data_IF_661436630916
#
_entry.id   IF_661436630916
#
_cell.length_a   1.000
_cell.length_b   1.000
_cell.length_c   1.000
_cell.angle_alpha   90.00
_cell.angle_beta   90.00
_cell.angle_gamma   90.00
#
_symmetry.space_group_name_H-M   'P 1'
#
loop_
_entity.id
_entity.type
_entity.pdbx_description
1 polymer ?
#
# COMPACT_ATOMS: atom_id res chain seq x y z
N UNK A 1 -70.82 26.99 -8.38
CA UNK A 1 -69.71 27.29 -9.00
C UNK A 1 -68.35 26.90 -8.39
N UNK A 2 -67.68 25.87 -9.32
CA UNK A 2 -66.15 25.21 -8.36
C UNK A 2 -65.05 26.42 -9.14
N UNK A 3 -64.42 26.69 -8.20
CA UNK A 3 -62.99 27.23 -8.37
C UNK A 3 -62.01 26.23 -8.57
N UNK A 4 -60.73 26.99 -9.87
CA UNK A 4 -60.24 26.12 -9.70
C UNK A 4 -58.77 27.37 -10.02
N UNK A 5 -57.65 26.89 -8.95
CA UNK A 5 -56.29 27.76 -9.02
C UNK A 5 -55.49 27.67 -9.72
N UNK A 6 -54.30 28.40 -10.44
CA UNK A 6 -53.57 28.21 -11.32
C UNK A 6 -52.34 27.91 -10.40
N UNK A 7 -51.86 26.46 -11.21
CA UNK A 7 -50.64 25.82 -11.00
C UNK A 7 -49.11 25.71 -11.61
N UNK A 8 -49.32 26.53 -12.06
CA UNK A 8 -48.02 26.13 -13.98
C UNK A 8 -46.82 26.96 -13.18
N UNK A 9 -46.17 27.79 -12.51
CA UNK A 9 -44.96 28.44 -11.53
C UNK A 9 -43.95 27.17 -10.97
N UNK A 10 -44.58 26.26 -10.70
CA UNK A 10 -43.99 26.14 -9.19
C UNK A 10 -42.54 24.51 -9.84
N UNK A 11 -43.48 24.01 -10.24
CA UNK A 11 -43.15 22.82 -11.10
C UNK A 11 -41.26 23.22 -12.02
N UNK A 12 -41.73 24.01 -12.44
CA UNK A 12 -40.09 24.91 -13.29
C UNK A 12 -39.46 25.25 -12.32
N UNK A 13 -38.84 25.53 -11.29
CA UNK A 13 -38.02 25.69 -10.22
C UNK A 13 -37.38 24.56 -9.62
N UNK A 14 -37.87 23.25 -9.27
CA UNK A 14 -37.79 22.50 -8.47
C UNK A 14 -36.86 21.65 -9.37
N UNK A 15 -37.45 21.66 -11.00
CA UNK A 15 -36.63 20.76 -11.94
C UNK A 15 -35.11 21.62 -12.25
N UNK A 16 -34.44 22.52 -11.81
CA UNK A 16 -33.37 23.38 -12.05
C UNK A 16 -32.56 22.97 -10.83
N UNK A 17 -33.08 22.82 -9.50
CA UNK A 17 -32.51 22.45 -8.62
C UNK A 17 -31.74 20.44 -8.74
N UNK A 18 -32.45 20.20 -8.93
CA UNK A 18 -32.74 19.07 -9.42
C UNK A 18 -31.29 18.59 -9.97
N UNK A 19 -31.63 19.32 -11.47
CA UNK A 19 -30.02 19.32 -12.07
C UNK A 19 -28.67 19.47 -11.68
N UNK A 20 -28.74 20.80 -10.84
CA UNK A 20 -27.95 21.10 -10.23
C UNK A 20 -26.61 19.92 -8.87
N UNK A 21 -27.70 19.29 -8.07
CA UNK A 21 -27.30 18.55 -7.41
C UNK A 21 -27.11 17.43 -7.97
N UNK A 22 -27.32 16.75 -8.89
CA UNK A 22 -27.07 15.37 -9.83
C UNK A 22 -26.01 15.94 -10.65
N UNK A 23 -25.64 16.73 -10.95
CA UNK A 23 -24.17 17.30 -11.53
C UNK A 23 -23.23 17.03 -10.85
N UNK A 24 -23.18 17.56 -9.58
CA UNK A 24 -22.33 17.93 -8.14
C UNK A 24 -21.73 16.42 -8.07
N UNK A 25 -22.64 15.50 -7.87
CA UNK A 25 -22.95 13.82 -7.49
C UNK A 25 -21.76 12.91 -8.18
N UNK A 26 -22.18 13.40 -9.52
CA UNK A 26 -21.29 12.91 -10.97
C UNK A 26 -19.90 13.09 -11.10
N UNK A 27 -19.77 14.73 -10.64
CA UNK A 27 -18.10 15.25 -10.62
C UNK A 27 -17.49 14.50 -9.30
N UNK A 28 -17.78 14.21 -7.92
CA UNK A 28 -16.98 13.73 -7.00
C UNK A 28 -16.95 12.40 -7.09
N UNK A 29 -17.86 11.32 -7.79
CA UNK A 29 -17.17 9.81 -7.84
C UNK A 29 -15.89 9.87 -8.55
N UNK A 30 -15.57 10.81 -9.80
CA UNK A 30 -15.03 10.55 -10.76
C UNK A 30 -13.16 10.39 -10.76
N UNK A 31 -12.74 11.04 -9.05
CA UNK A 31 -11.55 11.67 -8.88
C UNK A 31 -11.33 10.32 -7.60
N UNK A 32 -11.67 8.76 -7.32
CA UNK A 32 -11.41 7.82 -6.99
C UNK A 32 -10.45 6.98 -7.79
N UNK A 33 -9.37 7.22 -8.93
CA UNK A 33 -8.60 5.99 -9.30
C UNK A 33 -8.06 5.53 -8.77
N UNK A 34 -8.24 4.81 -7.57
CA UNK A 34 -7.65 3.45 -6.96
C UNK A 34 -7.76 2.47 -8.36
N UNK A 35 -6.56 2.21 -9.04
CA UNK A 35 -6.21 1.24 -9.52
C UNK A 35 -6.11 -0.13 -8.84
N UNK A 36 -7.87 -1.21 -7.99
CA UNK A 36 -7.22 -2.14 -7.76
C UNK A 36 -6.71 -3.21 -8.80
N UNK A 37 -5.56 -3.68 -8.27
CA UNK A 37 -4.52 -4.82 -8.93
C UNK A 37 -4.91 -6.09 -8.47
N UNK A 38 -5.76 -6.84 -9.85
CA UNK A 38 -6.26 -8.01 -9.32
C UNK A 38 -5.31 -9.34 -8.78
N UNK A 39 -5.67 -10.03 -8.01
CA UNK A 39 -4.58 -10.57 -7.29
C UNK A 39 -4.41 -11.98 -8.41
N UNK A 40 -3.80 -11.74 -9.66
CA UNK A 40 -3.91 -13.34 -10.74
C UNK A 40 -2.28 -13.50 -10.86
N UNK A 41 -2.31 -15.14 -11.25
CA UNK A 41 -0.64 -15.59 -11.05
C UNK A 41 -0.32 -14.78 -12.60
N UNK A 42 1.15 -14.11 -12.24
CA UNK A 42 1.63 -13.70 -13.15
C UNK A 42 2.73 -13.90 -13.82
N UNK A 43 2.62 -15.08 -14.68
CA UNK A 43 3.98 -16.00 -14.76
C UNK A 43 4.80 -15.08 -15.67
N UNK A 44 4.80 -13.97 -16.33
CA UNK A 44 5.22 -13.04 -16.62
C UNK A 44 6.77 -12.45 -15.94
N UNK A 45 6.81 -12.33 -14.49
CA UNK A 45 7.86 -12.46 -13.67
C UNK A 45 8.50 -13.60 -13.69
N UNK A 46 8.68 -14.29 -13.70
CA UNK A 46 9.35 -15.90 -13.33
C UNK A 46 10.76 -15.81 -14.96
N UNK A 47 10.43 -14.96 -15.96
CA UNK A 47 11.08 -14.44 -17.00
C UNK A 47 12.19 -13.03 -16.76
N UNK A 48 11.61 -12.36 -16.00
CA UNK A 48 12.15 -11.37 -15.16
C UNK A 48 13.24 -11.05 -14.40
N UNK A 49 14.72 -10.86 -14.51
CA UNK A 49 15.48 -10.82 -13.49
C UNK A 49 15.22 -10.02 -12.29
N UNK A 50 14.34 -10.57 -11.14
CA UNK A 50 13.72 -9.13 -10.60
C UNK A 50 14.60 -8.94 -9.41
N UNK A 51 16.04 -9.68 -9.26
CA UNK A 51 17.28 -9.76 -8.34
C UNK A 51 17.71 -8.63 -8.75
N UNK A 52 18.09 -8.37 -10.23
CA UNK A 52 18.49 -7.38 -10.56
C UNK A 52 17.82 -5.63 -10.41
N UNK A 53 16.69 -5.91 -10.15
CA UNK A 53 15.60 -5.30 -10.14
C UNK A 53 15.67 -4.23 -8.72
N UNK A 54 15.49 -5.37 -7.69
CA UNK A 54 15.97 -5.54 -6.28
C UNK A 54 17.09 -4.62 -5.90
N UNK A 55 18.38 -4.89 -6.73
CA UNK A 55 19.95 -4.56 -6.66
C UNK A 55 19.74 -2.85 -7.44
N UNK A 56 18.81 -2.38 -8.06
CA UNK A 56 19.30 -1.12 -8.32
C UNK A 56 18.01 0.02 -7.68
N UNK A 57 19.15 0.85 -6.96
CA UNK A 57 18.38 1.92 -6.09
C UNK A 57 17.30 2.75 -6.85
N UNK A 58 17.48 3.32 -8.19
CA UNK A 58 16.73 3.90 -8.86
C UNK A 58 15.05 3.12 -9.00
N UNK A 59 14.95 2.12 -9.41
CA UNK A 59 14.22 0.91 -9.42
C UNK A 59 13.65 0.83 -8.20
N UNK A 60 14.16 0.16 -7.30
CA UNK A 60 13.51 -0.18 -5.77
C UNK A 60 12.90 1.18 -5.34
N UNK A 61 12.93 2.40 -5.86
CA UNK A 61 12.76 3.60 -5.41
C UNK A 61 11.24 3.95 -6.11
N UNK A 62 10.97 3.40 -7.62
CA UNK A 62 9.93 3.22 -7.99
C UNK A 62 8.44 2.54 -7.47
N UNK A 63 9.53 1.34 -6.90
CA UNK A 63 8.07 0.39 -7.10
C UNK A 63 7.97 0.31 -5.25
N UNK A 64 8.56 1.52 -4.45
CA UNK A 64 8.17 1.66 -3.33
C UNK A 64 6.92 3.10 -3.25
N UNK A 65 7.35 3.80 -4.62
CA UNK A 65 6.34 4.99 -4.76
C UNK A 65 5.37 4.51 -5.34
N UNK A 66 5.52 3.53 -5.99
CA UNK A 66 3.98 2.46 -6.47
C UNK A 66 3.20 1.52 -5.49
N UNK A 67 3.72 1.46 -4.58
CA UNK A 67 3.30 0.65 -3.79
C UNK A 67 2.00 1.21 -2.45
N UNK A 68 3.25 2.24 -2.08
CA UNK A 68 2.66 3.12 -0.88
C UNK A 68 2.18 4.37 -1.15
N UNK A 69 2.30 5.55 -2.21
CA UNK A 69 1.95 6.86 -3.29
C UNK A 69 1.13 6.86 -3.74
N UNK A 70 0.78 5.70 -4.31
CA UNK A 70 -0.18 4.94 -5.55
C UNK A 70 0.26 5.82 -6.63
N UNK A 71 2.07 5.58 -6.71
CA UNK A 71 2.33 6.54 -8.20
C UNK A 71 2.31 5.36 -8.92
N UNK A 72 2.54 5.79 -10.65
CA UNK A 72 2.23 4.17 -11.82
C UNK A 72 3.20 3.53 -11.04
N UNK A 73 2.66 2.15 -11.42
CA UNK A 73 3.23 0.86 -11.12
C UNK A 73 3.68 0.25 -12.51
N UNK A 74 5.00 -0.29 -12.39
CA UNK A 74 5.24 -1.04 -13.55
C UNK A 74 4.59 -2.10 -13.74
N UNK A 75 5.48 -3.15 -14.31
CA UNK A 75 4.58 -4.83 -14.25
C UNK A 75 5.11 -5.15 -12.90
N UNK A 76 6.38 -5.18 -12.01
CA UNK A 76 6.70 -5.91 -10.95
C UNK A 76 6.55 -4.82 -10.13
N UNK A 77 5.79 -3.81 -10.46
CA UNK A 77 5.15 -2.93 -8.96
C UNK A 77 4.19 -3.47 -8.56
N UNK A 78 3.33 -3.66 -9.55
CA UNK A 78 1.95 -4.32 -9.83
C UNK A 78 1.85 -5.70 -9.21
N UNK A 79 2.74 -6.83 -9.69
CA UNK A 79 2.88 -7.97 -8.93
C UNK A 79 2.81 -8.07 -7.69
N UNK A 80 4.25 -6.94 -7.01
CA UNK A 80 4.65 -6.72 -5.76
C UNK A 80 3.33 -6.21 -4.66
N UNK A 81 2.61 -5.41 -5.35
CA UNK A 81 1.96 -4.44 -4.46
C UNK A 81 1.29 -5.39 -3.52
N UNK A 82 0.16 -6.17 -4.21
CA UNK A 82 -0.64 -7.45 -3.25
C UNK A 82 0.25 -8.32 -2.37
N UNK A 83 1.31 -8.73 -2.78
CA UNK A 83 2.17 -9.69 -2.30
C UNK A 83 3.14 -9.35 -1.34
N UNK A 84 3.59 -8.30 -1.34
CA UNK A 84 4.28 -7.32 -0.47
C UNK A 84 4.34 -7.73 1.36
N UNK A 85 2.85 -7.49 1.53
CA UNK A 85 3.00 -7.86 3.25
C UNK A 85 2.74 -9.18 3.55
N UNK A 86 1.74 -10.22 2.96
CA UNK A 86 1.61 -11.69 2.94
C UNK A 86 3.19 -12.29 2.81
N UNK A 87 4.23 -11.39 2.04
CA UNK A 87 5.51 -12.13 1.68
C UNK A 87 5.98 -11.99 2.99
N UNK A 88 6.48 -10.46 4.08
CA UNK A 88 7.14 -10.27 4.71
C UNK A 88 6.57 -11.38 5.95
N UNK A 89 5.29 -12.17 5.73
CA UNK A 89 4.61 -13.33 6.80
C UNK A 89 5.09 -14.59 6.33
N UNK A 90 6.22 -14.71 5.39
CA UNK A 90 6.02 -16.28 4.48
C UNK A 90 4.97 -16.35 3.34
N UNK A 91 3.84 -16.07 3.34
CA UNK A 91 2.90 -16.27 2.62
C UNK A 91 3.48 -15.18 1.18
N UNK A 92 2.82 -15.76 -0.18
CA UNK A 92 3.08 -15.56 -1.16
C UNK A 92 1.41 -16.16 -2.10
N UNK A 93 0.70 -14.81 -2.02
CA UNK A 93 -0.66 -15.19 -2.86
C UNK A 93 -0.21 -15.33 -4.39
N UNK A 94 -1.09 -16.60 -4.92
CA UNK A 94 -1.32 -16.35 -6.19
C UNK A 94 0.61 -15.99 -6.90
N UNK A 95 0.87 -17.28 -6.37
CA UNK A 95 2.73 -16.88 -6.68
C UNK A 95 3.02 -18.39 -7.15
N UNK A 96 3.66 -18.08 -8.43
CA UNK A 96 4.15 -19.53 -8.91
C UNK A 96 5.42 -20.35 -8.00
N UNK A 97 5.67 -21.35 -7.83
CA UNK A 97 6.60 -22.22 -7.21
C UNK A 97 7.73 -21.19 -7.76
N UNK A 98 8.50 -21.05 -8.79
CA UNK A 98 9.52 -20.30 -8.62
C UNK A 98 9.64 -18.77 -7.79
N UNK A 99 8.66 -18.08 -8.26
CA UNK A 99 8.18 -17.14 -7.16
C UNK A 99 8.51 -17.20 -5.80
N UNK A 100 7.61 -18.43 -5.10
CA UNK A 100 7.49 -18.64 -3.83
C UNK A 100 9.35 -19.00 -3.35
N UNK A 101 10.14 -19.79 -4.11
CA UNK A 101 11.43 -20.04 -3.56
C UNK A 101 12.77 -18.92 -3.83
N UNK A 102 12.15 -17.28 -4.59
CA UNK A 102 13.07 -16.94 -4.78
C UNK A 102 12.71 -15.20 -3.70
N UNK A 103 11.45 -15.45 -3.82
CA UNK A 103 10.35 -14.31 -2.89
C UNK A 103 11.61 -13.98 -1.84
N UNK A 104 11.75 -15.02 -0.63
CA UNK A 104 12.30 -14.82 0.67
C UNK A 104 13.85 -14.33 -0.19
N UNK A 105 14.57 -14.75 -1.02
CA UNK A 105 15.95 -14.01 -1.09
C UNK A 105 15.73 -12.66 -1.80
N UNK A 106 14.60 -12.25 -2.26
CA UNK A 106 14.53 -10.92 -3.02
C UNK A 106 14.18 -10.22 -1.44
N UNK A 107 13.08 -10.39 -0.83
CA UNK A 107 13.24 -10.05 0.46
C UNK A 107 13.96 -9.57 1.05
N UNK A 108 15.13 -10.05 1.22
CA UNK A 108 16.64 -10.67 2.29
C UNK A 108 17.35 -9.42 1.69
N UNK A 109 17.68 -9.30 0.19
CA UNK A 109 18.29 -8.01 -0.52
C UNK A 109 17.62 -6.54 -0.58
N UNK A 110 16.34 -6.82 0.02
CA UNK A 110 15.58 -5.59 -0.26
C UNK A 110 15.65 -4.70 1.16
N UNK A 111 16.16 -6.33 2.60
CA UNK A 111 16.18 -5.44 3.56
C UNK A 111 17.64 -5.27 4.34
N UNK A 112 18.63 -5.87 3.24
CA UNK A 112 19.96 -6.00 3.49
C UNK A 112 20.11 -4.42 2.77
N UNK A 113 19.99 -4.57 1.44
CA UNK A 113 20.50 -2.88 0.69
C UNK A 113 19.81 -1.69 1.54
N UNK A 114 18.37 -1.62 1.79
CA UNK A 114 17.79 -0.80 2.27
C UNK A 114 16.81 -0.55 3.66
N UNK A 115 17.59 -0.97 4.40
CA UNK A 115 17.15 -1.41 5.55
C UNK A 115 16.77 -0.64 6.03
N UNK A 116 17.00 1.05 6.26
CA UNK A 116 16.25 2.61 6.17
C UNK A 116 14.91 2.12 5.59
N UNK A 117 14.57 1.87 4.78
CA UNK A 117 13.41 1.68 3.43
C UNK A 117 12.63 0.57 4.22
N UNK A 118 13.42 -0.45 4.36
CA UNK A 118 12.55 -1.70 4.60
C UNK A 118 11.89 -1.67 5.71
N UNK A 119 12.52 -1.42 7.24
CA UNK A 119 11.84 -0.50 8.29
C UNK A 119 10.78 0.38 8.23
N UNK A 120 10.79 1.51 7.19
CA UNK A 120 10.02 2.16 6.93
C UNK A 120 8.48 1.26 6.44
N UNK A 121 8.66 0.69 5.55
CA UNK A 121 8.04 0.13 5.06
C UNK A 121 7.09 -0.91 5.88
N UNK A 122 7.72 -1.87 6.78
CA UNK A 122 7.01 -2.75 7.96
C UNK A 122 6.53 -1.46 8.88
N UNK A 123 7.03 -0.53 8.73
CA UNK A 123 6.52 0.38 10.23
C UNK A 123 5.16 1.08 9.89
N UNK A 124 5.20 1.55 8.49
CA UNK A 124 3.86 1.81 7.83
C UNK A 124 2.63 0.73 7.99
N UNK A 125 2.96 -0.53 7.19
CA UNK A 125 1.98 -1.55 7.48
C UNK A 125 1.77 -1.78 9.01
N UNK A 126 2.27 -1.60 10.05
CA UNK A 126 1.95 -2.12 11.24
C UNK A 126 0.89 -0.55 11.55
N UNK A 127 1.45 0.44 11.34
CA UNK A 127 0.25 1.94 11.26
C UNK A 127 -1.00 0.92 10.77
N UNK A 128 -0.71 1.32 9.76
CA UNK A 128 -1.85 0.42 8.58
C UNK A 128 -2.84 -0.44 9.12
N UNK A 129 -2.52 -1.52 10.63
CA UNK A 129 -3.08 -2.73 10.78
C UNK A 129 -3.53 -2.04 12.34
N UNK A 130 -3.16 -0.47 12.99
CA UNK A 130 -3.30 0.41 14.32
C UNK A 130 -2.17 -0.61 14.95
N UNK A 131 -1.11 -0.81 15.09
CA UNK A 131 -0.09 -0.97 15.96
C UNK A 131 0.51 0.46 15.93
N UNK A 132 0.78 0.61 17.07
CA UNK A 132 2.17 2.19 17.47
C UNK A 132 3.37 1.78 17.10
N UNK A 133 3.83 2.57 16.26
CA UNK A 133 5.33 2.95 16.26
C UNK A 133 5.95 3.56 17.06
N UNK A 134 7.02 3.80 17.74
CA UNK A 134 7.82 4.32 18.17
C UNK A 134 8.13 5.84 17.87
N UNK A 135 7.44 6.45 18.42
CA UNK A 135 7.46 8.06 17.87
C UNK A 135 9.06 8.71 17.13
N UNK A 136 9.99 7.94 17.82
CA UNK A 136 10.98 8.05 17.19
C UNK A 136 11.68 7.62 16.17
N UNK A 137 10.74 6.87 15.47
CA UNK A 137 11.31 6.04 14.04
C UNK A 137 10.45 6.89 13.52
N UNK A 138 9.12 8.05 13.54
CA UNK A 138 8.54 8.22 12.32
C UNK A 138 9.51 9.21 11.67
N UNK A 139 10.28 9.95 12.19
CA UNK A 139 11.16 10.96 11.52
C UNK A 139 12.18 9.91 10.75
N UNK A 140 12.89 8.53 11.01
CA UNK A 140 13.42 8.31 9.89
C UNK A 140 12.83 7.77 8.82
N UNK A 141 11.26 7.65 8.96
CA UNK A 141 10.59 6.75 8.32
C UNK A 141 10.81 8.00 7.04
N UNK A 142 9.85 8.84 7.45
CA UNK A 142 9.35 10.06 6.79
C UNK A 142 11.12 10.52 5.62
N UNK A 143 11.74 10.48 6.33
CA UNK A 143 13.23 10.73 5.26
C UNK A 143 13.27 9.98 4.35
N UNK A 144 13.10 8.32 4.91
CA UNK A 144 13.64 6.81 3.95
C UNK A 144 12.95 7.54 2.91
N UNK A 145 11.52 7.52 2.83
CA UNK A 145 10.52 7.62 1.70
C UNK A 145 10.75 9.32 1.50
N UNK A 146 11.62 10.56 1.63
CA UNK A 146 12.11 10.90 1.10
C UNK A 146 10.51 12.26 0.82
N UNK A 147 9.45 12.14 1.96
CA UNK A 147 8.60 12.44 1.86
C UNK A 147 8.66 14.41 2.17
N UNK A 148 7.79 14.80 1.08
CA UNK A 148 7.65 16.41 0.97
C UNK A 148 6.60 16.57 1.91
N UNK A 149 5.70 15.89 1.81
CA UNK A 149 4.35 16.21 2.86
C UNK A 149 4.19 14.96 3.46
N UNK A 150 4.15 15.45 4.52
CA UNK A 150 3.53 14.54 5.76
C UNK A 150 1.71 14.05 6.40
N UNK A 151 1.40 14.47 5.76
CA UNK A 151 0.21 14.58 5.82
C UNK A 151 -0.32 13.03 5.24
N UNK A 152 0.31 12.32 4.40
CA UNK A 152 -0.11 11.04 3.69
C UNK A 152 -0.02 9.79 4.75
N UNK A 153 1.33 10.10 5.27
CA UNK A 153 1.53 8.97 6.61
C UNK A 153 0.63 9.05 7.18
N UNK A 154 -0.02 9.80 7.85
CA UNK A 154 -1.61 9.88 8.97
C UNK A 154 -2.91 9.78 8.88
N UNK A 155 -2.72 9.30 6.69
CA UNK A 155 -4.17 8.96 6.40
C UNK A 155 -4.23 7.90 6.01
N UNK A 156 -4.86 6.62 7.28
CA UNK A 156 -4.92 5.10 6.61
C UNK A 156 -5.91 4.63 5.87
N UNK A 157 -6.54 5.85 5.36
CA UNK A 157 -7.89 5.45 4.40
C UNK A 157 -8.04 4.72 3.24
N UNK A 158 -6.33 4.67 2.35
CA UNK A 158 -6.15 4.13 1.29
C UNK A 158 -6.28 2.82 1.25
N UNK A 159 -6.53 1.61 2.00
CA UNK A 159 -5.77 0.08 2.08
C UNK A 159 -7.51 0.16 2.29
N UNK A 160 -8.43 0.50 3.06
CA UNK A 160 -9.29 0.00 3.45
C UNK A 160 -10.71 -0.41 2.23
N UNK A 161 -10.23 -0.30 1.15
CA UNK A 161 -10.96 -0.38 -0.12
C UNK A 161 -10.54 -2.18 -0.70
N UNK A 162 -9.27 -2.65 -0.10
CA UNK A 162 -8.68 -4.23 -0.67
C UNK A 162 -9.68 -4.96 0.56
N UNK A 163 -10.91 -5.35 0.18
CA UNK A 163 -11.65 -6.83 0.33
C UNK A 163 -11.16 -7.55 0.00
N UNK A 164 -10.37 -8.06 1.04
CA UNK A 164 -9.84 -9.08 1.17
C UNK A 164 -9.22 -9.53 2.81
N UNK A 165 -10.31 -9.20 3.27
CA UNK A 165 -10.32 -9.42 5.29
C UNK A 165 -10.92 -10.73 4.94
N UNK A 166 -9.64 -12.01 4.43
CA UNK A 166 -9.60 -13.20 4.91
C UNK A 166 -9.44 -12.97 6.56
N UNK A 167 -10.24 -13.84 7.94
CA UNK A 167 -9.83 -13.38 8.53
C UNK A 167 -8.99 -14.33 9.06
N UNK A 168 -7.71 -13.91 9.00
CA UNK A 168 -6.39 -14.56 9.67
C UNK A 168 -7.05 -15.13 11.22
N UNK A 169 -7.44 -16.39 10.82
CA UNK A 169 -8.06 -16.93 12.14
C UNK A 169 -6.52 -17.37 13.24
N UNK A 170 -7.03 -16.86 14.21
CA UNK A 170 -6.22 -16.51 15.29
C UNK A 170 -4.87 -17.39 15.71
N UNK A 171 -3.87 -17.17 15.09
CA UNK A 171 -3.05 -18.24 15.33
C UNK A 171 -1.89 -17.74 16.83
N UNK A 172 -3.06 -17.84 17.58
CA UNK A 172 -2.48 -18.69 19.20
C UNK A 172 -0.92 -18.91 18.73
N UNK A 173 0.31 -17.71 19.60
CA UNK A 173 1.77 -18.83 19.71
C UNK A 173 2.12 -19.01 18.45
N UNK A 174 3.23 -17.89 18.05
CA UNK A 174 4.57 -17.64 17.54
C UNK A 174 4.71 -16.19 17.48
N UNK A 175 5.47 -15.53 18.08
CA UNK A 175 5.57 -14.31 17.85
C UNK A 175 5.94 -13.81 16.74
N UNK A 176 5.83 -13.00 14.99
CA UNK A 176 6.73 -12.73 13.91
C UNK A 176 8.03 -12.35 14.29
N UNK A 177 8.67 -13.37 13.61
CA UNK A 177 10.40 -13.18 13.32
C UNK A 177 10.48 -11.31 13.33
N UNK A 178 9.56 -11.02 12.62
CA UNK A 178 10.19 -9.61 12.56
C UNK A 178 10.32 -8.72 13.59
N UNK A 179 9.17 -8.94 14.37
CA UNK A 179 9.37 -7.92 15.85
C UNK A 179 11.09 -8.11 16.25
N UNK A 180 11.42 -9.47 15.94
CA UNK A 180 12.82 -9.33 16.55
C UNK A 180 14.01 -8.21 15.79
N UNK A 181 13.92 -8.18 14.44
CA UNK A 181 14.08 -6.81 13.63
C UNK A 181 14.30 -5.88 14.08
N UNK A 182 13.38 -5.06 14.72
CA UNK A 182 13.30 -4.02 15.51
C UNK A 182 13.98 -3.60 16.61
N UNK A 183 14.39 -5.20 16.93
CA UNK A 183 15.16 -5.14 18.97
C UNK A 183 16.59 -5.22 18.46
N UNK A 184 17.10 -5.58 17.17
CA UNK A 184 18.65 -6.11 17.40
C UNK A 184 19.38 -4.51 17.02
N UNK A 185 19.61 -4.29 18.01
CA UNK A 185 21.03 -2.90 17.76
C UNK A 185 22.40 -3.30 17.03
N UNK A 186 22.37 -3.01 16.03
CA UNK A 186 23.82 -3.95 15.48
C UNK A 186 24.76 -3.20 16.32
N UNK A 187 25.48 -3.83 17.13
CA UNK A 187 26.54 -3.75 18.05
C UNK A 187 27.80 -3.99 16.83
N UNK A 188 28.42 -3.00 16.30
CA UNK A 188 29.50 -2.84 15.63
C UNK A 188 30.51 -2.95 16.19
N UNK A 189 31.06 -4.30 15.77
CA UNK A 189 33.00 -4.94 16.46
C UNK A 189 33.67 -3.84 15.99
N UNK A 190 34.62 -3.73 17.10
CA UNK A 190 35.50 -2.68 16.44
C UNK A 190 36.81 -3.54 15.65
N UNK A 191 37.25 -2.98 14.78
CA UNK A 191 37.86 -4.19 13.84
C UNK A 191 39.29 -3.83 14.96
N UNK A 192 39.76 -5.11 15.12
CA UNK A 192 41.01 -5.17 15.77
C UNK A 192 42.17 -5.01 14.89
N UNK A 193 43.28 -3.87 14.95
CA UNK A 193 44.20 -3.62 14.06
C UNK A 193 45.33 -4.52 14.08
#
# INVERSE_FOLDING_TARGET
>A
MKLTVGGSSVARMIASSAFVILSVKILVCASYRGVLHPLTYQRQIDYLDVEQYFRNSRLMRIQIMCIFYDEPCDLVGRWLKPRLFPALFGDCPACTEYQKEKLPQWLLIFADKYPVMFRAVVAQFLMDQGYPVPKEEIPKIQRAFGFRDTRKILNPQSVINASVVAPIGARKDTGPALISYFGRRRTTKPKTL
#
